data_IF_110395540294
#
_entry.id   IF_110395540294
#
_cell.length_a   1.000
_cell.length_b   1.000
_cell.length_c   1.000
_cell.angle_alpha   90.00
_cell.angle_beta   90.00
_cell.angle_gamma   90.00
#
_symmetry.space_group_name_H-M   'P 1'
#
loop_
_entity.id
_entity.type
_entity.pdbx_description
1 polymer ?
#
# COMPACT_ATOMS: atom_id res chain seq x y z
N UNK A 1 4.53 13.27 -26.54
CA UNK A 1 3.22 12.41 -25.97
C UNK A 1 2.33 13.23 -25.10
N UNK A 2 0.67 12.75 -24.98
CA UNK A 2 0.19 13.57 -24.23
C UNK A 2 0.22 12.28 -23.19
N UNK A 3 0.44 12.75 -21.88
CA UNK A 3 0.69 12.14 -20.77
C UNK A 3 -0.55 11.92 -20.08
N UNK A 4 -1.39 12.63 -20.39
CA UNK A 4 -2.88 12.08 -19.59
C UNK A 4 -3.64 11.45 -20.55
N UNK A 5 -3.64 11.13 -22.32
CA UNK A 5 -3.89 9.89 -22.35
C UNK A 5 -3.48 8.71 -22.88
N UNK A 6 -1.84 8.38 -21.82
CA UNK A 6 -1.66 7.42 -21.75
C UNK A 6 -2.08 7.47 -20.60
N UNK A 7 -2.38 8.21 -19.13
CA UNK A 7 -2.68 7.62 -18.41
C UNK A 7 -4.23 6.96 -18.13
N UNK A 8 -4.94 7.44 -19.20
CA UNK A 8 -6.59 7.14 -19.73
C UNK A 8 -6.53 6.09 -20.24
N UNK A 9 -5.68 5.23 -21.46
CA UNK A 9 -5.19 4.19 -21.78
C UNK A 9 -5.21 3.34 -20.29
N UNK A 10 -3.97 3.32 -19.67
CA UNK A 10 -3.54 2.29 -18.27
C UNK A 10 -4.84 2.37 -17.57
N UNK A 11 -5.20 3.08 -16.97
CA UNK A 11 -6.90 3.22 -16.40
C UNK A 11 -7.50 2.28 -16.82
N UNK A 12 -7.29 1.73 -18.22
CA UNK A 12 -8.68 0.88 -18.33
C UNK A 12 -7.86 -1.00 -18.06
N UNK A 13 -7.03 -0.85 -17.70
CA UNK A 13 -6.05 -2.64 -17.21
C UNK A 13 -6.33 -2.10 -15.63
N UNK A 14 -7.10 -1.78 -14.96
CA UNK A 14 -7.90 -1.87 -13.74
C UNK A 14 -9.51 -2.59 -13.95
N UNK A 15 -10.21 -2.88 -15.11
CA UNK A 15 -10.82 -3.38 -15.77
C UNK A 15 -10.49 -4.85 -16.44
N UNK A 16 -9.45 -5.17 -15.95
CA UNK A 16 -9.46 -6.45 -16.85
C UNK A 16 -9.98 -8.02 -15.74
N UNK A 17 -10.12 -8.64 -16.55
CA UNK A 17 -11.09 -9.87 -15.27
C UNK A 17 -10.30 -10.52 -14.14
N UNK A 18 -8.53 -10.47 -14.34
CA UNK A 18 -7.65 -10.76 -13.06
C UNK A 18 -7.91 -9.96 -12.34
N UNK A 19 -7.95 -8.75 -12.21
CA UNK A 19 -7.81 -7.45 -11.90
C UNK A 19 -8.75 -6.65 -11.33
N UNK A 20 -10.25 -6.94 -11.67
CA UNK A 20 -11.70 -6.55 -11.42
C UNK A 20 -11.62 -7.42 -9.92
N UNK A 21 -11.90 -8.79 -9.14
CA UNK A 21 -11.63 -8.64 -7.69
C UNK A 21 -10.74 -7.89 -6.80
N UNK A 22 -9.44 -7.91 -7.11
CA UNK A 22 -9.25 -6.51 -6.09
C UNK A 22 -9.39 -5.45 -6.18
N UNK A 23 -9.97 -4.81 -7.09
CA UNK A 23 -10.72 -3.58 -7.14
C UNK A 23 -11.58 -3.59 -6.39
N UNK A 24 -12.56 -4.73 -6.65
CA UNK A 24 -13.96 -4.91 -5.86
C UNK A 24 -14.00 -4.91 -4.27
N UNK A 25 -12.64 -5.93 -3.66
CA UNK A 25 -12.46 -5.91 -2.51
C UNK A 25 -12.21 -4.87 -1.85
N UNK A 26 -11.30 -3.83 -2.50
CA UNK A 26 -10.87 -2.31 -2.29
C UNK A 26 -12.07 -1.48 -2.45
N UNK A 27 -12.59 -1.58 -2.86
CA UNK A 27 -13.85 -1.04 -3.01
C UNK A 27 -14.97 -0.96 -2.32
N UNK A 28 -15.43 -2.34 -1.67
CA UNK A 28 -15.81 -2.73 -0.11
C UNK A 28 -14.98 -2.07 0.73
N UNK A 29 -14.12 -1.65 0.76
CA UNK A 29 -13.40 -1.18 2.34
C UNK A 29 -14.21 0.17 2.41
N UNK A 30 -14.47 0.52 3.47
CA UNK A 30 -14.96 2.00 4.08
C UNK A 30 -13.89 3.09 4.07
N UNK A 31 -14.21 4.26 3.88
CA UNK A 31 -12.98 5.30 3.64
C UNK A 31 -13.52 5.47 5.01
N UNK A 32 -12.12 6.02 6.09
CA UNK A 32 -12.04 6.35 6.78
C UNK A 32 -10.99 7.68 6.90
N UNK A 33 -11.80 8.68 7.83
CA UNK A 33 -11.72 9.95 8.06
C UNK A 33 -10.64 10.45 9.11
N UNK A 34 -10.31 9.46 10.32
CA UNK A 34 -9.21 9.48 11.22
C UNK A 34 -8.58 8.50 11.36
N UNK A 35 -7.30 8.94 10.39
CA UNK A 35 -5.93 7.83 10.51
C UNK A 35 -4.84 8.65 10.61
N UNK A 36 -4.09 7.92 11.68
CA UNK A 36 -2.91 8.63 11.72
C UNK A 36 -2.19 7.23 10.79
N UNK A 37 -0.79 8.00 10.34
CA UNK A 37 -0.06 7.06 9.94
C UNK A 37 1.75 7.45 10.02
N UNK A 38 2.23 6.41 10.56
CA UNK A 38 3.77 6.64 10.97
C UNK A 38 4.20 5.80 10.29
N UNK A 39 5.86 6.75 9.91
CA UNK A 39 6.50 6.04 8.43
C UNK A 39 7.87 5.93 9.64
N UNK A 40 8.46 4.51 9.48
CA UNK A 40 10.17 4.17 10.29
C UNK A 40 10.09 2.58 9.55
N UNK A 41 10.55 1.76 10.84
CA UNK A 41 10.69 0.40 10.29
C UNK A 41 9.37 -0.21 9.87
N UNK A 42 8.45 0.09 9.41
CA UNK A 42 7.18 -0.49 8.80
C UNK A 42 6.68 0.67 8.49
N UNK A 43 5.65 0.96 7.63
CA UNK A 43 4.51 1.90 7.04
C UNK A 43 3.29 1.24 8.00
N UNK A 44 2.69 2.13 9.35
CA UNK A 44 1.66 2.24 10.32
C UNK A 44 0.80 2.54 9.84
N UNK A 45 -0.60 2.42 9.84
CA UNK A 45 -1.74 3.15 9.75
C UNK A 45 -2.60 2.85 10.69
N UNK A 46 -2.92 3.51 11.56
CA UNK A 46 -4.08 3.47 12.65
C UNK A 46 -5.75 4.15 12.68
N UNK A 47 -6.37 3.37 12.57
CA UNK A 47 -7.72 3.88 12.44
C UNK A 47 -8.25 3.79 13.52
N UNK A 48 -8.95 5.00 14.12
CA UNK A 48 -9.57 5.02 14.92
C UNK A 48 -11.06 4.37 14.97
N UNK A 49 -11.33 3.67 15.65
CA UNK A 49 -12.94 3.06 16.45
C UNK A 49 -12.94 2.57 15.61
N UNK A 50 -12.13 1.30 15.08
CA UNK A 50 -11.98 0.05 14.11
C UNK A 50 -13.12 -0.67 14.35
N UNK A 51 -13.96 -0.93 13.81
CA UNK A 51 -14.83 -1.91 14.06
C UNK A 51 -14.29 -3.74 14.00
N UNK A 52 -14.35 -4.56 14.76
CA UNK A 52 -14.09 -5.69 14.22
C UNK A 52 -14.50 -6.25 13.27
N UNK A 53 -15.52 -6.20 13.04
CA UNK A 53 -16.08 -6.48 11.53
C UNK A 53 -15.28 -5.89 10.88
N UNK A 54 -14.91 -4.57 10.48
CA UNK A 54 -14.14 -4.01 9.35
C UNK A 54 -12.78 -4.14 9.63
N UNK A 55 -12.45 -4.60 10.76
CA UNK A 55 -10.76 -4.92 11.18
C UNK A 55 -10.73 -7.14 10.03
N UNK A 56 -11.78 -7.08 10.36
CA UNK A 56 -11.53 -8.42 9.75
C UNK A 56 -11.98 -8.35 8.24
N UNK A 57 -12.61 -7.55 7.76
CA UNK A 57 -12.48 -7.12 6.18
C UNK A 57 -11.62 -6.91 5.82
N UNK A 58 -10.71 -5.65 6.55
CA UNK A 58 -9.19 -5.25 5.85
C UNK A 58 -8.28 -6.51 6.00
N UNK A 59 -8.60 -7.26 6.69
CA UNK A 59 -7.66 -8.58 6.83
C UNK A 59 -8.03 -9.39 5.51
N UNK A 60 -9.24 -9.85 5.28
CA UNK A 60 -9.63 -10.85 4.24
C UNK A 60 -9.30 -10.07 2.93
N UNK A 61 -9.46 -8.72 2.78
CA UNK A 61 -9.12 -8.02 1.53
C UNK A 61 -7.35 -8.13 1.37
N UNK A 62 -6.58 -8.20 2.37
CA UNK A 62 -5.36 -8.13 2.34
C UNK A 62 -4.71 -9.20 2.12
N UNK A 63 -5.22 -10.63 2.45
CA UNK A 63 -5.02 -11.90 2.30
C UNK A 63 -5.35 -12.66 0.38
N UNK A 64 -6.46 -11.31 -0.04
CA UNK A 64 -7.04 -11.57 -1.05
C UNK A 64 -5.66 -11.05 -2.20
N UNK A 65 -5.03 -9.79 -1.53
CA UNK A 65 -3.95 -8.76 -2.11
C UNK A 65 -2.26 -9.93 -2.19
N UNK A 66 -2.38 -10.88 -1.77
CA UNK A 66 -1.03 -12.02 -1.52
C UNK A 66 -0.70 -11.53 -3.75
N UNK A 67 0.64 -12.06 -3.51
CA UNK A 67 1.89 -12.01 -2.52
C UNK A 67 2.12 -10.57 -1.72
N UNK A 68 2.19 -10.39 -0.78
CA UNK A 68 2.66 -9.57 -0.46
C UNK A 68 4.46 -9.20 -0.03
N UNK A 69 4.91 -8.66 -1.20
CA UNK A 69 6.42 -9.09 -1.61
C UNK A 69 7.07 -8.27 -0.67
N UNK A 70 7.00 -6.60 -0.58
CA UNK A 70 7.75 -6.08 -0.25
C UNK A 70 6.77 -5.31 1.29
N UNK A 71 7.65 -4.96 2.52
CA UNK A 71 6.95 -4.37 3.81
C UNK A 71 7.96 -4.19 4.75
N UNK A 72 7.38 -3.95 6.15
CA UNK A 72 6.15 -4.45 6.21
C UNK A 72 5.38 -3.40 6.77
N UNK A 73 3.98 -4.15 6.83
CA UNK A 73 2.77 -2.49 6.80
C UNK A 73 2.15 -3.61 8.30
N UNK A 74 1.54 -2.12 8.87
CA UNK A 74 0.86 -2.61 10.17
C UNK A 74 -0.58 -1.71 9.82
N UNK A 75 -1.67 -2.07 10.00
CA UNK A 75 -3.06 -1.70 9.82
C UNK A 75 -3.51 -1.99 10.97
N UNK A 76 -4.05 -0.99 12.03
CA UNK A 76 -3.84 -1.18 13.13
C UNK A 76 -3.49 -2.66 14.25
N UNK A 77 -4.49 -4.12 14.38
CA UNK A 77 -3.15 -4.82 14.81
C UNK A 77 -2.77 -5.78 13.94
N UNK A 78 -3.40 -5.86 12.42
CA UNK A 78 -2.77 -6.68 11.75
C UNK A 78 -1.43 -6.12 11.02
N UNK A 79 -0.94 -7.05 11.70
CA UNK A 79 0.75 -7.51 10.77
C UNK A 79 0.92 -7.86 9.44
N UNK A 80 0.97 -7.52 8.56
CA UNK A 80 1.49 -7.76 7.33
C UNK A 80 2.60 -8.00 7.05
N UNK A 81 3.54 -9.09 7.53
CA UNK A 81 4.84 -9.95 7.12
C UNK A 81 4.95 -10.12 5.74
N UNK A 82 5.50 -9.69 5.16
CA UNK A 82 5.71 -9.86 3.71
C UNK A 82 7.27 -10.33 3.56
N UNK A 83 7.61 -10.60 2.44
CA UNK A 83 8.52 -11.55 1.78
C UNK A 83 10.34 -11.21 2.27
N UNK A 84 9.81 -9.56 1.90
CA UNK A 84 11.10 -8.88 2.42
C UNK A 84 10.62 -7.84 3.62
N UNK A 85 12.03 -8.23 4.28
CA UNK A 85 11.77 -7.05 5.07
C UNK A 85 12.51 -5.79 4.82
N UNK A 86 11.81 -5.09 3.75
CA UNK A 86 12.55 -3.67 3.13
C UNK A 86 12.67 -2.42 3.81
N UNK A 87 12.57 -2.19 5.07
CA UNK A 87 13.29 -1.48 5.81
C UNK A 87 14.42 -1.63 6.23
N UNK A 88 15.00 -3.09 5.94
CA UNK A 88 16.25 -3.05 6.27
C UNK A 88 16.97 -2.75 5.32
N UNK A 89 16.79 -2.68 4.12
CA UNK A 89 17.55 -1.94 2.82
C UNK A 89 17.02 -0.10 3.05
N UNK A 90 16.30 0.40 3.24
CA UNK A 90 16.11 1.25 3.21
C UNK A 90 16.57 2.09 4.16
N UNK A 91 16.52 1.76 5.90
CA UNK A 91 17.61 2.29 6.92
C UNK A 91 19.10 2.19 6.52
N UNK A 92 19.34 1.00 5.84
CA UNK A 92 21.40 1.20 5.25
C UNK A 92 21.15 2.56 4.31
N UNK A 93 19.95 2.49 3.88
CA UNK A 93 20.54 4.09 2.37
C UNK A 93 19.96 5.16 2.79
N UNK A 94 19.52 5.48 3.67
CA UNK A 94 18.56 6.30 4.35
C UNK A 94 19.70 7.45 4.87
N UNK A 95 20.93 7.14 5.46
CA UNK A 95 21.67 8.51 5.92
C UNK A 95 22.41 8.77 4.92
N UNK A 96 22.58 8.10 3.63
CA UNK A 96 23.09 8.53 2.26
C UNK A 96 22.41 9.36 1.61
N UNK A 97 21.42 9.18 1.74
CA UNK A 97 20.69 10.59 0.58
C UNK A 97 19.45 11.43 1.66
N UNK A 98 19.23 12.69 0.76
CA UNK A 98 17.95 14.00 1.37
C UNK A 98 16.89 13.81 0.63
N UNK A 99 15.89 13.33 0.74
CA UNK A 99 14.54 13.26 -0.04
C UNK A 99 13.68 14.64 0.21
N UNK A 100 14.44 15.21 1.04
CA UNK A 100 13.37 16.59 1.64
C UNK A 100 13.37 17.39 0.33
N UNK A 101 12.30 17.92 0.21
CA UNK A 101 11.79 18.66 -1.00
C UNK A 101 11.90 18.40 -2.30
N UNK A 102 12.37 16.79 -2.53
CA UNK A 102 12.72 16.43 -4.07
C UNK A 102 11.53 15.61 -4.58
N UNK A 103 11.47 15.43 -6.03
CA UNK A 103 10.64 15.19 -6.68
C UNK A 103 11.30 13.42 -7.25
N UNK A 104 10.57 12.40 -6.49
CA UNK A 104 11.04 10.99 -6.60
C UNK A 104 10.31 10.41 -7.42
N UNK A 105 11.35 9.69 -8.67
CA UNK A 105 10.33 8.48 -9.08
C UNK A 105 10.99 7.32 -8.49
N UNK A 106 10.16 6.38 -8.66
CA UNK A 106 10.68 4.88 -8.16
C UNK A 106 10.11 4.03 -8.93
N UNK A 107 10.93 3.78 -9.78
CA UNK A 107 11.10 2.70 -10.67
C UNK A 107 10.88 1.22 -10.53
N UNK A 108 10.04 0.76 -11.12
CA UNK A 108 10.03 -0.81 -10.29
C UNK A 108 9.24 -0.88 -8.75
N UNK A 109 8.96 0.17 -8.43
CA UNK A 109 8.42 0.33 -7.10
C UNK A 109 7.62 -0.98 -6.51
N UNK A 110 6.59 -2.04 -7.54
CA UNK A 110 5.66 -2.73 -7.11
C UNK A 110 4.58 -2.14 -6.79
N UNK A 111 4.50 -3.00 -4.67
CA UNK A 111 3.65 -2.52 -4.27
C UNK A 111 3.53 -1.23 -3.52
N UNK A 112 4.87 -0.58 -3.64
CA UNK A 112 5.37 0.62 -3.12
C UNK A 112 6.08 1.63 -1.74
N UNK A 113 6.01 -0.25 -1.08
CA UNK A 113 6.56 0.31 0.00
C UNK A 113 8.03 1.29 0.59
#
# INVERSE_FOLDING_TARGET
MDLNTLRDERKKWLTWKNIIPYQEAIKMLKTYEDVEVKLGDRVEVQIKDLSTRDAQQIKETALLMKPWRKGPFQINDLFIDSEWQSQIKYNLLEPHFDLKDKIVGDIGCNNGY
#
